data_IF_044135218307
#
_entry.id   IF_044135218307
#
_cell.length_a   1.000
_cell.length_b   1.000
_cell.length_c   1.000
_cell.angle_alpha   90.00
_cell.angle_beta   90.00
_cell.angle_gamma   90.00
#
_symmetry.space_group_name_H-M   'P 1'
#
loop_
_entity.id
_entity.type
_entity.pdbx_description
1 polymer ?
#
# COMPACT_ATOMS: atom_id res chain seq x y z
N UNK A 1 -8.26 11.86 24.84
CA UNK A 1 -8.22 10.98 23.05
C UNK A 1 -6.76 10.98 22.94
N UNK A 2 -6.58 10.04 23.45
CA UNK A 2 -5.00 10.09 22.67
C UNK A 2 -4.74 9.64 20.29
N UNK A 3 -4.64 10.66 20.14
CA UNK A 3 -4.59 10.52 18.89
C UNK A 3 -4.07 9.33 18.66
N UNK A 4 -4.49 8.19 17.61
CA UNK A 4 -3.87 6.86 17.47
C UNK A 4 -2.34 6.81 16.13
N UNK A 5 -1.29 6.62 16.52
CA UNK A 5 -0.65 6.59 15.85
C UNK A 5 -0.33 5.64 15.04
N UNK A 6 0.17 5.63 13.31
CA UNK A 6 0.26 4.90 12.70
C UNK A 6 1.45 4.67 12.11
N UNK A 7 1.82 3.87 12.19
CA UNK A 7 3.53 3.49 11.43
C UNK A 7 3.59 2.69 9.95
N UNK A 8 4.51 3.00 8.93
CA UNK A 8 4.28 2.31 7.77
C UNK A 8 5.52 2.86 7.05
N UNK A 9 5.90 3.24 5.75
CA UNK A 9 6.63 4.05 4.78
C UNK A 9 6.10 4.66 3.79
N UNK A 10 6.68 5.49 3.62
CA UNK A 10 6.35 6.74 2.49
C UNK A 10 7.22 6.15 1.33
N UNK A 11 6.42 6.21 0.26
CA UNK A 11 7.34 5.85 -1.36
C UNK A 11 8.08 6.91 -1.29
N UNK A 12 9.43 6.32 -1.67
CA UNK A 12 10.46 7.41 -1.90
C UNK A 12 9.43 8.59 -3.61
N UNK A 13 10.17 9.57 -3.39
CA UNK A 13 9.52 10.53 -4.59
C UNK A 13 10.05 10.34 -5.80
N UNK A 14 10.75 9.77 -6.13
CA UNK A 14 11.35 9.16 -7.92
C UNK A 14 10.48 7.79 -8.27
N UNK A 15 11.02 6.92 -6.99
CA UNK A 15 10.28 5.76 -7.08
C UNK A 15 9.03 5.60 -7.38
N UNK A 16 8.22 6.84 -6.63
CA UNK A 16 6.56 7.08 -6.79
C UNK A 16 6.23 7.40 -8.65
N UNK A 17 6.94 8.57 -8.82
CA UNK A 17 6.59 8.57 -10.38
C UNK A 17 7.05 7.56 -11.50
N UNK A 18 8.12 6.66 -10.95
CA UNK A 18 8.07 6.00 -12.12
C UNK A 18 7.51 4.58 -11.82
N UNK A 19 6.64 4.28 -10.66
CA UNK A 19 5.48 3.54 -10.19
C UNK A 19 4.19 4.18 -11.14
N UNK A 20 3.38 5.63 -10.70
CA UNK A 20 2.52 6.35 -11.78
C UNK A 20 3.17 5.93 -13.22
N UNK A 21 3.63 6.05 -13.53
CA UNK A 21 3.96 5.75 -15.33
C UNK A 21 4.09 4.82 -15.77
N UNK A 22 4.14 3.91 -15.05
CA UNK A 22 4.04 2.41 -14.91
C UNK A 22 2.50 1.71 -14.91
N UNK A 23 2.29 1.97 -13.73
CA UNK A 23 0.30 1.85 -13.43
C UNK A 23 0.12 3.11 -13.10
N UNK A 24 -0.59 3.72 -14.49
CA UNK A 24 -1.20 4.98 -14.47
C UNK A 24 -2.63 4.84 -13.28
N UNK A 25 -3.25 5.50 -12.71
CA UNK A 25 -4.68 5.78 -12.19
C UNK A 25 -5.43 5.47 -12.83
N UNK A 26 -5.98 4.36 -12.27
CA UNK A 26 -7.57 4.11 -13.13
C UNK A 26 -8.93 5.45 -12.41
N UNK A 27 -8.48 5.95 -11.29
CA UNK A 27 -9.37 6.40 -10.89
C UNK A 27 -8.94 7.83 -10.29
N UNK A 28 -9.74 9.05 -10.12
CA UNK A 28 -9.10 10.62 -10.33
C UNK A 28 -8.94 10.73 -9.37
N UNK A 29 -9.03 10.15 -7.70
CA UNK A 29 -7.99 10.51 -6.77
C UNK A 29 -6.90 9.72 -7.20
N UNK A 30 -5.72 10.31 -6.75
CA UNK A 30 -4.70 9.31 -6.97
C UNK A 30 -3.92 9.60 -5.27
N UNK A 31 -3.77 8.33 -4.85
CA UNK A 31 -3.02 8.35 -3.33
C UNK A 31 -1.45 8.27 -3.81
N UNK A 32 -0.95 6.60 -3.71
CA UNK A 32 0.20 6.31 -4.57
C UNK A 32 1.13 6.34 -3.45
N UNK A 33 0.71 6.87 -1.99
CA UNK A 33 1.15 7.63 -1.16
C UNK A 33 2.60 6.96 0.23
N UNK A 34 2.10 5.76 0.63
CA UNK A 34 2.36 5.10 1.67
C UNK A 34 2.14 3.69 1.86
N UNK A 35 2.68 2.74 2.04
CA UNK A 35 2.63 1.13 2.61
C UNK A 35 1.86 1.43 4.18
N UNK A 36 1.31 0.89 4.70
CA UNK A 36 0.79 0.88 6.47
C UNK A 36 1.33 -0.34 6.87
N UNK A 37 2.02 -0.03 8.16
CA UNK A 37 2.66 -1.15 8.52
C UNK A 37 1.39 -1.60 9.88
N UNK A 38 0.57 -0.55 10.38
CA UNK A 38 -0.65 -0.77 11.50
C UNK A 38 -0.01 0.33 12.65
N UNK A 39 -0.63 -0.01 13.57
CA UNK A 39 -0.84 1.14 14.66
C UNK A 39 0.88 1.27 15.90
N UNK A 40 1.01 2.41 16.21
CA UNK A 40 2.15 2.36 17.22
C UNK A 40 1.80 1.68 18.24
N UNK A 41 0.54 1.40 19.13
CA UNK A 41 0.68 0.59 20.37
C UNK A 41 -0.09 -0.55 19.36
N UNK A 42 0.66 -1.66 19.41
CA UNK A 42 -0.22 -3.18 19.60
C UNK A 42 0.03 -3.50 18.30
N UNK A 43 1.05 -2.69 17.65
CA UNK A 43 1.91 -3.90 16.02
C UNK A 43 3.02 -4.47 16.71
N UNK A 44 3.21 -5.43 15.89
CA UNK A 44 4.82 -5.71 16.28
C UNK A 44 5.67 -4.21 15.91
N UNK A 45 7.24 -4.90 15.93
CA UNK A 45 8.27 -3.36 15.78
C UNK A 45 7.97 -3.19 13.67
N UNK A 46 7.91 -2.49 12.89
CA UNK A 46 7.96 -2.07 11.60
C UNK A 46 9.40 -2.65 11.32
N UNK A 47 9.39 -3.73 10.61
CA UNK A 47 10.47 -4.68 9.58
C UNK A 47 11.60 -3.28 9.56
N UNK A 48 12.79 -3.82 9.38
CA UNK A 48 13.78 -2.89 8.53
C UNK A 48 13.49 -3.22 7.44
N UNK A 49 12.86 -2.80 6.58
CA UNK A 49 12.86 -2.56 5.29
C UNK A 49 13.18 -0.98 4.60
N UNK A 50 14.16 -0.76 3.50
CA UNK A 50 14.08 -0.05 2.48
C UNK A 50 13.45 -0.20 1.55
N UNK A 51 12.86 -1.54 1.36
CA UNK A 51 12.07 -1.58 -0.49
C UNK A 51 10.94 -2.54 0.29
N UNK A 52 10.05 -2.01 -1.35
CA UNK A 52 9.10 -3.26 -1.03
C UNK A 52 9.35 -3.66 -2.98
N UNK A 53 8.51 -4.69 -3.10
CA UNK A 53 8.61 -4.74 -4.51
C UNK A 53 6.48 -4.79 -4.96
N UNK A 54 6.46 -4.62 -5.52
CA UNK A 54 4.76 -4.64 -6.29
C UNK A 54 5.23 -5.92 -6.94
N UNK A 55 4.26 -6.93 -6.21
CA UNK A 55 3.89 -7.83 -6.38
C UNK A 55 2.30 -8.35 -7.39
N UNK A 56 1.32 -7.40 -6.89
CA UNK A 56 0.27 -7.50 -7.39
C UNK A 56 -0.15 -6.45 -7.39
N UNK A 57 -1.54 -6.13 -8.40
CA UNK A 57 -2.30 -5.02 -8.62
C UNK A 57 -3.69 -5.41 -8.46
N UNK A 58 -4.72 -5.09 -7.30
CA UNK A 58 -6.17 -5.15 -7.07
C UNK A 58 -6.86 -3.80 -7.69
N UNK A 59 -8.12 -4.02 -8.13
CA UNK A 59 -9.13 -3.25 -8.37
C UNK A 59 -10.29 -4.22 -8.23
N UNK A 60 -11.04 -3.23 -7.12
CA UNK A 60 -12.62 -4.30 -6.82
C UNK A 60 -13.85 -3.44 -8.06
N UNK A 61 -13.39 -2.85 -8.86
CA UNK A 61 -14.01 -2.24 -10.45
C UNK A 61 -15.31 -1.38 -10.09
N UNK A 62 -15.65 -0.73 -8.25
CA UNK A 62 -16.25 0.43 -8.33
C UNK A 62 -15.56 1.40 -7.49
N UNK A 63 -14.44 1.68 -7.69
CA UNK A 63 -13.37 2.60 -7.07
C UNK A 63 -12.34 2.50 -6.30
N UNK A 64 -11.92 1.78 -6.18
CA UNK A 64 -10.52 1.42 -5.12
C UNK A 64 -9.46 0.34 -5.82
N UNK A 65 -8.29 0.91 -5.98
CA UNK A 65 -7.34 0.33 -6.71
C UNK A 65 -6.13 0.85 -5.71
N UNK A 66 -5.22 -0.72 -5.76
CA UNK A 66 -4.57 -0.51 -4.64
C UNK A 66 -3.20 -1.52 -5.76
N UNK A 67 -1.95 -1.28 -5.14
CA UNK A 67 -0.66 -2.44 -5.70
C UNK A 67 -0.29 -2.72 -4.33
N UNK A 68 -0.23 -4.51 -4.60
CA UNK A 68 0.09 -5.33 -3.41
C UNK A 68 1.84 -5.45 -3.49
N UNK A 69 1.98 -5.39 -2.83
CA UNK A 69 3.24 -5.40 -2.40
C UNK A 69 4.34 -6.46 -1.06
N UNK A 70 5.65 -6.90 -1.78
CA UNK A 70 5.80 -7.84 -0.57
C UNK A 70 7.12 -6.79 0.25
N UNK A 71 7.29 -6.59 2.10
CA UNK A 71 7.90 -5.85 2.45
C UNK A 71 8.73 -7.20 3.13
N UNK A 72 10.26 -7.01 3.47
CA UNK A 72 11.11 -8.01 3.41
C UNK A 72 10.64 -9.33 3.05
N UNK A 73 10.24 -9.68 2.45
CA UNK A 73 9.92 -10.68 2.01
C UNK A 73 8.28 -11.47 1.98
N UNK A 74 7.90 -10.95 2.65
CA UNK A 74 6.51 -11.04 2.88
C UNK A 74 5.35 -9.88 2.39
N UNK A 75 4.01 -10.60 1.71
CA UNK A 75 2.73 -9.31 1.11
C UNK A 75 2.20 -9.31 3.25
N UNK A 76 2.51 -10.59 3.45
CA UNK A 76 1.31 -10.79 5.18
C UNK A 76 1.91 -9.32 6.20
N UNK A 77 0.74 -8.72 6.75
CA UNK A 77 0.53 -8.06 7.75
C UNK A 77 0.63 -8.74 9.25
N UNK A 78 0.95 -8.29 10.14
CA UNK A 78 1.00 -8.89 11.34
C UNK A 78 -0.36 -8.75 11.69
N UNK A 79 -1.51 -8.10 11.63
CA UNK A 79 -2.79 -8.09 11.53
C UNK A 79 -3.88 -8.37 11.02
N UNK A 80 -2.97 -8.97 10.03
CA UNK A 80 -3.59 -10.47 9.14
C UNK A 80 -4.15 -9.60 8.29
N UNK A 81 -4.25 -8.24 7.41
CA UNK A 81 -4.09 -7.95 6.61
C UNK A 81 -3.17 -7.76 5.34
N UNK A 82 -2.81 -7.87 4.06
CA UNK A 82 -1.60 -7.83 3.09
C UNK A 82 -0.73 -6.09 2.84
N UNK A 83 -0.08 -5.99 2.94
CA UNK A 83 0.74 -5.08 2.47
C UNK A 83 0.22 -4.49 1.16
N UNK A 84 -0.01 -3.06 1.18
CA UNK A 84 -0.12 -2.29 0.01
C UNK A 84 -0.31 -1.10 0.41
N UNK A 85 -0.26 -0.74 -1.16
CA UNK A 85 0.02 0.49 -1.10
C UNK A 85 -1.50 1.34 -2.64
N UNK A 86 -2.27 1.78 -1.18
CA UNK A 86 -3.74 2.76 -1.86
C UNK A 86 -3.07 3.27 -3.39
N UNK A 87 -3.78 3.09 -4.22
CA UNK A 87 -3.37 3.67 -5.49
C UNK A 87 -4.45 4.57 -6.04
N UNK A 88 -5.05 4.20 -6.28
CA UNK A 88 -6.61 5.09 -7.05
C UNK A 88 -7.41 5.13 -6.15
N UNK A 89 -8.60 5.94 -5.83
CA UNK A 89 -9.87 6.04 -5.54
C UNK A 89 -10.74 7.05 -6.65
N UNK A 90 -12.06 6.37 -6.18
CA UNK A 90 -13.58 7.08 -6.82
C UNK A 90 -14.03 8.09 -5.70
N UNK A 91 -14.67 9.20 -5.83
CA UNK A 91 -14.96 10.06 -4.77
C UNK A 91 -15.87 9.11 -3.83
N UNK A 92 -15.48 9.28 -2.63
CA UNK A 92 -16.63 9.44 -1.59
C UNK A 92 -16.05 7.79 -1.51
N UNK A 93 -14.95 6.79 -2.16
CA UNK A 93 -14.25 5.95 -1.52
C UNK A 93 -13.37 6.56 -0.47
N UNK A 94 -12.79 5.04 0.38
CA UNK A 94 -11.43 5.61 1.23
C UNK A 94 -10.60 4.44 1.44
N UNK A 95 -9.23 4.83 1.71
CA UNK A 95 -7.93 4.16 1.43
C UNK A 95 -8.12 2.65 2.19
N UNK A 96 -8.81 2.31 3.40
CA UNK A 96 -8.92 1.44 4.21
C UNK A 96 -9.36 0.44 2.96
N UNK A 97 -10.50 0.93 2.62
CA UNK A 97 -11.68 -0.14 1.53
C UNK A 97 -10.32 -1.19 0.67
N UNK A 98 -8.92 -0.76 0.51
CA UNK A 98 -7.84 -1.80 0.04
C UNK A 98 -7.65 -2.57 0.44
N UNK A 99 -8.12 -2.71 1.82
CA UNK A 99 -7.72 -4.09 2.56
C UNK A 99 -9.02 -5.13 2.10
N UNK A 100 -10.37 -4.58 2.31
CA UNK A 100 -11.65 -5.45 1.89
C UNK A 100 -11.25 -5.84 0.04
N UNK A 101 -11.34 -4.73 -0.84
CA UNK A 101 -11.18 -5.16 -2.19
C UNK A 101 -10.16 -6.43 -2.40
N UNK A 102 -8.81 -6.17 -1.60
CA UNK A 102 -7.99 -7.33 -1.91
C UNK A 102 -8.30 -8.33 -1.09
N UNK A 103 -8.96 -8.72 -0.09
CA UNK A 103 -9.24 -9.71 0.33
C UNK A 103 -10.46 -10.40 -0.12
N UNK A 104 -11.42 -9.71 -1.29
CA UNK A 104 -12.29 -10.36 -1.37
C UNK A 104 -12.43 -10.63 -2.73
N UNK A 105 -11.66 -9.65 -3.64
CA UNK A 105 -11.05 -10.33 -4.87
C UNK A 105 -10.38 -10.19 -5.17
N UNK A 106 -8.44 -10.43 -4.65
CA UNK A 106 -7.28 -10.93 -4.88
C UNK A 106 -7.15 -9.77 -5.57
N UNK A 107 -6.07 -10.09 -6.16
CA UNK A 107 -4.99 -9.37 -7.28
C UNK A 107 -4.76 -10.27 -8.45
N UNK A 108 -4.11 -9.49 -9.46
CA UNK A 108 -3.64 -9.96 -10.76
C UNK A 108 -1.90 -9.88 -10.23
N UNK A 109 -1.38 -10.92 -10.62
CA UNK A 109 0.06 -10.99 -10.54
C UNK A 109 0.76 -10.27 -11.38
N UNK A 110 2.29 -9.04 -11.24
CA UNK A 110 3.17 -8.18 -12.18
C UNK A 110 4.39 -9.24 -12.43
N UNK A 111 3.99 -9.19 -13.54
CA UNK A 111 5.47 -10.23 -14.35
C UNK A 111 6.77 -9.70 -13.82
N UNK A 112 6.89 -8.23 -14.10
CA UNK A 112 8.32 -7.90 -13.46
C UNK A 112 8.78 -7.34 -12.22
N UNK A 113 7.64 -7.23 -11.27
CA UNK A 113 7.41 -7.16 -9.79
C UNK A 113 8.51 -6.14 -9.28
N UNK A 114 8.53 -4.89 -9.82
CA UNK A 114 9.11 -3.51 -9.85
C UNK A 114 9.50 -3.33 -8.45
N UNK A 115 10.71 -3.05 -7.93
CA UNK A 115 10.72 -2.51 -6.48
C UNK A 115 10.70 -0.75 -6.44
N UNK A 116 9.74 -0.89 -5.46
CA UNK A 116 9.97 0.77 -5.12
C UNK A 116 11.08 0.79 -3.10
N UNK A 117 11.80 2.34 -3.71
CA UNK A 117 12.21 2.38 -2.29
C UNK A 117 11.42 3.36 -1.23
N UNK A 118 11.32 2.69 0.14
CA UNK A 118 10.50 2.97 0.98
C UNK A 118 11.40 3.44 2.22
N UNK A 119 10.84 4.39 2.81
CA UNK A 119 10.96 5.65 3.76
C UNK A 119 10.17 5.46 5.20
N UNK A 120 10.73 4.87 6.14
CA UNK A 120 9.78 4.59 7.12
C UNK A 120 9.72 5.65 7.71
N UNK A 121 8.16 6.14 8.19
CA UNK A 121 7.28 6.86 8.38
C UNK A 121 6.13 6.81 9.69
N UNK A 122 6.01 7.88 10.29
CA UNK A 122 4.83 7.72 11.36
C UNK A 122 3.46 8.94 10.77
N UNK A 123 2.62 8.33 11.59
CA UNK A 123 1.41 9.41 11.08
C UNK A 123 0.24 9.59 12.57
N UNK A 124 -0.04 10.90 12.49
CA UNK A 124 -1.11 10.92 13.90
C UNK A 124 -2.52 9.94 13.72
#
# INVERSE_FOLDING_TARGET
>A
MTQQVWLGWKLDAEHRSNLLDRFPPRYCNTIADHVTHGPADGSSPVPDADRAVVIGHADDGAGVEALVVEVAGSHRRPDGGTYHITWSLEPGREAHESNDAIARYGWEDVEDAPSVKLVKARWP
#
